data_IF_384582776939
#
_entry.id   IF_384582776939
#
_cell.length_a   1.000
_cell.length_b   1.000
_cell.length_c   1.000
_cell.angle_alpha   90.00
_cell.angle_beta   90.00
_cell.angle_gamma   90.00
#
_symmetry.space_group_name_H-M   'P 1'
#
loop_
_entity.id
_entity.type
_entity.pdbx_description
1 polymer ?
#
# COMPACT_ATOMS: atom_id res chain seq x y z
N UNK A 1 35.71 8.73 3.31
CA UNK A 1 35.51 7.73 2.50
C UNK A 1 33.81 8.09 1.80
N UNK A 2 34.04 8.78 0.93
CA UNK A 2 32.75 9.09 0.23
C UNK A 2 32.09 8.46 -0.47
N UNK A 3 30.67 8.41 0.27
CA UNK A 3 29.19 7.66 -0.12
C UNK A 3 28.94 8.14 -1.05
N UNK A 4 28.95 8.38 -2.40
CA UNK A 4 28.46 8.26 -3.77
C UNK A 4 26.98 8.46 -3.82
N UNK A 5 25.82 9.36 -2.91
CA UNK A 5 24.48 9.11 -2.84
C UNK A 5 23.98 8.30 -4.70
N UNK A 6 24.02 7.08 -5.31
CA UNK A 6 23.46 7.04 -6.47
C UNK A 6 22.28 7.62 -6.71
N UNK A 7 22.75 8.92 -7.81
CA UNK A 7 21.96 10.06 -8.42
C UNK A 7 20.50 9.06 -8.96
N UNK A 8 19.18 9.46 -8.39
CA UNK A 8 18.13 9.09 -8.53
C UNK A 8 17.56 8.73 -10.27
N UNK A 9 17.85 7.73 -10.22
CA UNK A 9 17.32 7.54 -12.01
C UNK A 9 16.21 7.27 -12.02
N UNK A 10 15.19 8.27 -12.82
CA UNK A 10 14.04 7.81 -12.95
C UNK A 10 13.18 7.07 -14.31
N UNK A 11 14.31 6.44 -15.29
CA UNK A 11 14.34 5.56 -16.28
C UNK A 11 14.48 3.99 -15.81
N UNK A 12 14.95 3.97 -14.29
CA UNK A 12 14.98 2.81 -13.90
C UNK A 12 14.29 2.55 -12.29
N UNK A 13 13.80 3.67 -11.73
CA UNK A 13 13.41 3.83 -10.73
C UNK A 13 11.77 3.08 -10.73
N UNK A 14 11.82 2.52 -9.49
CA UNK A 14 9.80 1.70 -9.33
C UNK A 14 9.03 3.16 -9.63
N UNK A 15 7.63 1.83 -10.41
CA UNK A 15 6.29 3.66 -10.66
C UNK A 15 5.87 4.01 -9.47
N UNK A 16 6.10 3.53 -8.81
CA UNK A 16 5.68 4.36 -7.61
C UNK A 16 6.38 5.76 -6.98
N UNK A 17 7.70 5.53 -7.03
CA UNK A 17 8.88 6.81 -6.81
C UNK A 17 8.42 7.59 -8.15
N UNK A 18 8.78 7.27 -9.05
CA UNK A 18 8.40 8.17 -10.25
C UNK A 18 6.94 8.55 -10.13
N UNK A 19 6.04 8.33 -9.88
CA UNK A 19 4.42 9.25 -9.46
C UNK A 19 4.54 10.15 -8.19
N UNK A 20 5.52 9.94 -7.16
CA UNK A 20 5.74 10.15 -6.14
C UNK A 20 6.62 11.63 -6.61
N UNK A 21 7.52 11.37 -7.46
CA UNK A 21 8.17 12.27 -7.96
C UNK A 21 7.39 13.34 -8.91
N UNK A 22 6.21 12.25 -9.46
CA UNK A 22 5.71 13.50 -10.25
C UNK A 22 4.37 14.75 -8.98
N UNK A 23 4.44 14.09 -8.11
CA UNK A 23 3.63 15.23 -7.01
C UNK A 23 2.77 14.36 -6.14
N UNK A 24 2.26 12.92 -6.79
CA UNK A 24 1.29 12.15 -6.37
C UNK A 24 1.44 11.83 -4.66
N UNK A 25 0.46 11.39 -4.25
CA UNK A 25 0.61 11.36 -2.63
C UNK A 25 0.00 9.93 -2.28
N UNK A 26 -1.04 9.94 -3.05
CA UNK A 26 -2.06 8.92 -3.45
C UNK A 26 -1.44 7.66 -4.19
N UNK A 27 -1.22 6.41 -3.68
CA UNK A 27 -0.55 5.57 -4.45
C UNK A 27 -0.88 3.98 -4.67
N UNK A 28 -2.17 4.18 -4.61
CA UNK A 28 -2.93 2.64 -4.17
C UNK A 28 -3.98 2.96 -5.43
N UNK A 29 -4.32 1.32 -5.93
CA UNK A 29 -5.21 0.94 -7.18
C UNK A 29 -6.06 1.71 -6.89
N UNK A 30 -7.09 1.47 -6.10
CA UNK A 30 -8.76 1.72 -5.43
C UNK A 30 -8.65 3.53 -5.01
N UNK A 31 -7.67 4.04 -5.06
CA UNK A 31 -7.09 5.40 -4.56
C UNK A 31 -7.77 5.56 -2.63
N UNK A 32 -8.07 6.76 -2.43
CA UNK A 32 -8.38 7.37 -0.93
C UNK A 32 -10.26 6.36 -0.48
N UNK A 33 -10.84 6.13 -1.56
CA UNK A 33 -12.39 5.48 -1.48
C UNK A 33 -12.37 4.34 -0.62
N UNK A 34 -11.08 3.42 -1.21
CA UNK A 34 -11.31 1.90 -0.92
C UNK A 34 -10.26 2.03 0.57
N UNK A 35 -9.45 3.05 0.54
CA UNK A 35 -8.55 3.23 2.15
C UNK A 35 -10.19 3.41 2.77
N UNK A 36 -10.76 4.59 2.64
CA UNK A 36 -11.93 4.94 3.47
C UNK A 36 -12.86 4.04 3.78
N UNK A 37 -13.46 3.09 2.55
CA UNK A 37 -14.20 1.98 2.79
C UNK A 37 -13.57 0.96 3.84
N UNK A 38 -12.02 0.81 3.83
CA UNK A 38 -11.66 -0.26 4.86
C UNK A 38 -11.72 0.37 6.39
N UNK A 39 -11.10 1.56 6.84
CA UNK A 39 -11.72 2.24 7.65
C UNK A 39 -13.28 2.42 8.56
N UNK A 40 -14.01 2.35 7.64
CA UNK A 40 -15.59 2.30 7.66
C UNK A 40 -15.70 1.21 8.48
N UNK A 41 -15.33 -0.05 8.30
CA UNK A 41 -15.47 -1.48 7.83
C UNK A 41 -14.62 -1.24 9.15
N UNK A 42 -13.62 -1.29 9.75
CA UNK A 42 -12.36 -1.45 11.00
C UNK A 42 -13.01 -0.54 12.58
N UNK A 43 -13.95 0.43 12.37
CA UNK A 43 -14.93 0.49 13.49
C UNK A 43 -13.80 0.74 14.78
N UNK A 44 -12.51 1.63 14.24
CA UNK A 44 -11.83 1.88 15.68
C UNK A 44 -12.11 2.32 16.49
N UNK A 45 -12.10 1.94 17.82
CA UNK A 45 -11.74 2.37 19.24
C UNK A 45 -11.12 2.92 19.90
N UNK A 46 -10.73 3.97 20.53
CA UNK A 46 -9.63 5.11 21.16
C UNK A 46 -8.76 4.15 21.67
N UNK A 47 -7.45 4.25 21.87
CA UNK A 47 -6.41 3.05 22.67
C UNK A 47 -6.47 1.59 21.88
N UNK A 48 -7.47 1.08 20.97
CA UNK A 48 -6.92 0.03 20.10
C UNK A 48 -5.77 0.15 19.32
N UNK A 49 -4.95 -1.11 19.16
CA UNK A 49 -3.41 -0.89 18.62
C UNK A 49 -3.78 -1.92 17.20
N UNK A 50 -2.77 -0.94 16.06
CA UNK A 50 -2.94 -1.53 14.68
C UNK A 50 -1.31 -1.58 14.43
N UNK A 51 -1.00 -2.53 13.64
CA UNK A 51 0.25 -2.52 12.57
C UNK A 51 0.05 -2.02 11.61
N UNK A 52 1.10 -1.30 11.06
CA UNK A 52 1.13 -0.97 9.87
C UNK A 52 2.13 -1.68 8.98
N UNK A 53 2.04 -1.92 7.86
CA UNK A 53 2.65 -3.01 6.86
C UNK A 53 3.64 -1.93 6.30
N UNK A 54 4.80 -1.84 5.68
CA UNK A 54 5.68 -1.15 4.77
C UNK A 54 4.66 1.05 4.92
N UNK A 55 5.30 0.92 6.87
CA UNK A 55 4.36 2.54 6.73
C UNK A 55 5.47 3.57 5.99
N UNK A 56 6.27 3.16 5.00
CA UNK A 56 6.96 4.49 4.45
C UNK A 56 7.27 5.51 5.11
N UNK A 57 6.72 6.79 4.93
CA UNK A 57 7.34 8.09 6.05
C UNK A 57 6.12 8.51 6.95
N UNK A 58 5.53 7.14 7.55
CA UNK A 58 4.73 7.36 8.85
C UNK A 58 2.87 8.13 8.83
N UNK A 59 2.86 8.10 7.67
CA UNK A 59 1.73 9.43 7.22
C UNK A 59 0.58 8.86 7.65
N UNK A 60 -0.02 7.41 7.30
CA UNK A 60 -1.13 7.07 7.40
C UNK A 60 -1.11 6.65 8.97
N UNK A 61 -0.16 6.31 9.83
CA UNK A 61 0.41 5.83 11.00
C UNK A 61 -0.67 6.74 11.66
N UNK A 62 0.33 8.14 11.40
CA UNK A 62 -0.34 9.43 12.10
C UNK A 62 -1.37 9.83 11.60
N UNK A 63 -2.14 9.74 10.61
CA UNK A 63 -3.88 10.20 10.21
C UNK A 63 -4.61 9.27 11.06
N UNK A 64 -4.44 7.68 11.24
CA UNK A 64 -4.97 6.89 12.08
C UNK A 64 -5.20 7.44 13.25
N UNK A 65 -4.06 7.60 14.11
CA UNK A 65 -3.73 8.49 15.41
C UNK A 65 -4.47 9.48 15.49
N UNK A 66 -4.53 10.40 14.99
CA UNK A 66 -5.09 11.59 14.91
C UNK A 66 -6.61 11.46 14.80
N UNK A 67 -7.22 10.74 13.85
CA UNK A 67 -8.41 10.20 13.49
C UNK A 67 -9.59 9.75 14.55
N UNK A 68 -8.76 8.92 15.05
CA UNK A 68 -9.48 7.44 15.80
C UNK A 68 -8.47 7.34 17.29
N UNK A 69 -7.65 7.71 17.73
CA UNK A 69 -7.30 7.46 19.17
C UNK A 69 -6.53 6.40 18.99
N UNK A 70 -6.32 5.42 18.08
CA UNK A 70 -5.83 4.46 17.93
C UNK A 70 -4.10 4.42 18.44
N UNK A 71 -3.27 3.45 18.87
CA UNK A 71 -2.23 3.26 18.73
C UNK A 71 -1.28 2.78 17.71
N UNK A 72 -0.42 3.25 17.15
CA UNK A 72 -0.13 2.61 15.78
C UNK A 72 1.21 1.67 15.61
N UNK A 73 1.99 1.08 15.24
CA UNK A 73 2.91 0.48 15.28
C UNK A 73 3.00 0.27 13.78
N UNK A 74 4.05 0.85 13.04
CA UNK A 74 4.41 0.60 11.67
C UNK A 74 5.47 0.05 11.45
N UNK A 75 6.36 -1.07 10.72
CA UNK A 75 7.07 -1.55 9.65
C UNK A 75 7.52 -1.46 8.87
N UNK A 76 8.74 -0.91 8.60
CA UNK A 76 9.45 0.18 7.14
C UNK A 76 10.67 -0.51 7.22
N UNK A 77 10.80 -1.25 6.36
CA UNK A 77 12.48 -1.73 5.74
C UNK A 77 13.42 -1.14 5.13
N UNK A 78 13.23 0.59 5.02
CA UNK A 78 13.90 1.52 4.26
C UNK A 78 14.24 2.31 5.43
N UNK A 79 15.84 1.96 5.94
CA UNK A 79 15.93 3.15 7.52
C UNK A 79 16.12 4.50 6.99
N UNK A 80 16.16 5.28 5.78
CA UNK A 80 15.72 6.48 5.36
C UNK A 80 14.11 6.70 5.66
N UNK A 81 13.79 6.24 4.92
CA UNK A 81 12.02 6.11 5.64
C UNK A 81 11.67 6.25 6.82
N UNK A 82 12.27 5.04 7.60
CA UNK A 82 11.76 5.37 9.28
C UNK A 82 12.62 6.60 9.92
N UNK A 83 13.90 6.86 9.33
CA UNK A 83 14.12 8.48 10.16
C UNK A 83 12.85 9.67 9.52
N UNK A 84 12.45 9.46 8.36
CA UNK A 84 11.60 10.61 8.18
C UNK A 84 10.81 10.20 8.82
N UNK A 85 9.88 9.30 8.87
CA UNK A 85 8.83 8.99 10.02
C UNK A 85 8.93 9.42 11.08
N UNK A 86 9.97 9.24 11.64
CA UNK A 86 10.24 9.44 13.28
C UNK A 86 10.48 10.97 13.37
N UNK A 87 10.66 11.66 11.97
CA UNK A 87 10.34 13.06 12.09
C UNK A 87 9.63 13.71 12.51
N UNK A 88 8.29 13.05 11.06
CA UNK A 88 6.75 13.46 10.67
C UNK A 88 6.36 13.01 11.82
N UNK A 89 6.72 11.98 12.36
CA UNK A 89 5.76 12.12 14.01
C UNK A 89 6.02 13.08 15.06
N UNK A 90 7.72 13.05 15.20
CA UNK A 90 7.39 14.42 16.17
C UNK A 90 6.93 15.92 15.83
N UNK A 91 7.29 15.73 14.92
CA UNK A 91 6.72 17.39 13.94
C UNK A 91 4.95 17.21 14.37
N UNK A 92 4.03 16.32 14.21
CA UNK A 92 3.09 15.93 14.92
C UNK A 92 2.54 16.04 16.39
N UNK A 93 3.52 15.83 17.40
CA UNK A 93 3.30 15.66 19.09
C UNK A 93 2.71 14.26 19.15
N UNK A 94 2.99 12.88 17.94
CA UNK A 94 2.64 11.61 18.75
C UNK A 94 3.62 10.69 18.77
N UNK A 95 4.98 11.03 19.12
CA UNK A 95 6.08 10.44 20.09
C UNK A 95 5.24 9.04 20.86
N UNK A 96 4.05 9.54 21.52
CA UNK A 96 3.50 8.63 22.78
C UNK A 96 3.00 7.55 22.13
N UNK A 97 1.78 7.63 20.74
CA UNK A 97 1.05 7.29 20.13
C UNK A 97 1.54 6.68 19.12
N UNK A 98 2.23 6.65 18.23
CA UNK A 98 2.93 6.73 16.73
C UNK A 98 4.11 6.12 16.81
N UNK A 99 4.68 4.76 16.36
CA UNK A 99 6.08 4.71 16.22
C UNK A 99 6.55 3.99 14.76
N UNK A 100 7.93 4.42 14.01
CA UNK A 100 7.99 3.29 12.98
C UNK A 100 9.03 3.07 13.08
N UNK A 101 9.38 1.79 12.86
CA UNK A 101 10.59 0.81 13.72
C UNK A 101 10.70 0.23 12.20
N UNK A 102 12.35 0.30 12.07
CA UNK A 102 13.15 -0.81 11.24
C UNK A 102 12.55 -1.89 11.09
N UNK A 103 12.03 -2.43 10.06
CA UNK A 103 11.48 -4.40 9.63
C UNK A 103 11.60 -4.70 8.50
N UNK A 104 11.39 -6.14 8.69
CA UNK A 104 11.05 -6.88 7.51
C UNK A 104 9.71 -7.62 7.47
N UNK A 105 8.44 -7.06 7.07
CA UNK A 105 7.48 -7.50 6.67
C UNK A 105 7.09 -9.38 6.58
N UNK A 106 7.92 -9.63 6.48
CA UNK A 106 8.49 -10.89 6.53
C UNK A 106 8.95 -11.97 7.25
N UNK A 107 9.02 -10.90 8.68
CA UNK A 107 9.48 -11.21 9.81
C UNK A 107 8.60 -11.41 10.92
N UNK A 108 6.83 -10.84 10.55
CA UNK A 108 6.48 -10.58 11.71
C UNK A 108 5.82 -11.46 12.69
N UNK A 109 6.56 -13.02 12.29
CA UNK A 109 6.71 -13.74 13.20
C UNK A 109 7.66 -13.65 14.51
N UNK A 110 8.46 -12.57 14.15
CA UNK A 110 9.28 -12.29 15.24
C UNK A 110 8.69 -11.57 16.54
N UNK A 111 7.65 -10.50 15.73
CA UNK A 111 6.98 -9.49 16.80
C UNK A 111 5.98 -10.11 17.87
N UNK A 112 6.63 -10.02 19.40
CA UNK A 112 5.94 -10.59 20.41
C UNK A 112 4.54 -9.49 21.32
N UNK A 113 4.58 -8.70 20.08
CA UNK A 113 3.53 -8.18 20.69
C UNK A 113 2.11 -8.18 19.47
N UNK A 114 0.88 -8.40 20.60
CA UNK A 114 -0.03 -8.37 19.47
C UNK A 114 -1.38 -7.34 19.02
N UNK A 115 -2.07 -7.44 18.06
CA UNK A 115 -2.42 -5.99 17.60
C UNK A 115 -4.12 -6.38 17.46
N UNK A 116 -4.89 -5.25 17.45
CA UNK A 116 -6.43 -5.72 17.37
C UNK A 116 -6.33 -5.49 15.97
N UNK A 117 -5.81 -4.71 15.16
CA UNK A 117 -5.69 -4.41 13.46
C UNK A 117 -4.10 -4.63 13.04
N UNK A 118 -4.40 -5.18 12.10
CA UNK A 118 -3.15 -5.03 10.87
C UNK A 118 -3.63 -4.59 9.56
N UNK A 119 -2.80 -2.79 9.13
CA UNK A 119 -3.31 -2.81 8.01
C UNK A 119 -2.10 -2.80 6.84
N UNK A 120 -2.34 -2.46 5.81
CA UNK A 120 -1.18 -3.12 4.31
C UNK A 120 -2.34 -2.40 3.78
N UNK A 121 -1.44 -1.48 2.71
CA UNK A 121 -2.52 -0.97 1.63
C UNK A 121 -1.01 -1.15 0.24
N UNK A 122 -1.02 -2.40 -0.90
CA UNK A 122 -0.63 -2.07 -1.91
C UNK A 122 1.03 -2.56 -1.78
N UNK A 123 0.99 -3.50 -0.97
CA UNK A 123 2.19 -4.03 -0.90
C UNK A 123 2.32 -5.90 -0.96
N UNK A 124 1.21 -5.98 -0.80
CA UNK A 124 1.35 -7.42 -1.02
C UNK A 124 1.08 -7.87 -2.53
N UNK A 125 0.56 -7.09 -3.00
CA UNK A 125 0.57 -7.45 -4.80
C UNK A 125 2.25 -7.69 -4.67
N UNK A 126 3.14 -6.52 -4.65
CA UNK A 126 4.20 -6.56 -4.98
C UNK A 126 5.38 -8.03 -4.24
N UNK A 127 4.76 -8.86 -4.07
CA UNK A 127 4.95 -10.01 -3.13
C UNK A 127 4.62 -11.31 -4.08
N UNK A 128 5.74 -12.22 -3.98
CA UNK A 128 5.54 -13.49 -4.50
C UNK A 128 4.53 -14.01 -4.08
N UNK A 129 4.23 -15.35 -4.78
CA UNK A 129 3.41 -16.08 -3.91
C UNK A 129 3.52 -16.64 -2.56
N UNK A 130 4.61 -17.26 -2.56
CA UNK A 130 5.53 -17.67 -1.37
C UNK A 130 5.62 -16.55 -0.58
N UNK A 131 5.63 -15.31 -0.83
CA UNK A 131 5.90 -14.20 0.18
C UNK A 131 4.80 -13.64 0.55
N UNK A 132 3.87 -13.45 -0.26
CA UNK A 132 2.23 -13.89 0.60
C UNK A 132 1.89 -14.66 1.39
N UNK A 133 1.93 -15.88 1.40
CA UNK A 133 1.62 -16.99 1.69
C UNK A 133 2.62 -16.89 3.54
N UNK A 134 3.93 -16.17 3.82
CA UNK A 134 4.46 -15.97 4.40
C UNK A 134 4.12 -14.67 5.13
N UNK A 135 3.69 -13.72 4.55
CA UNK A 135 3.15 -12.37 5.63
C UNK A 135 1.78 -12.40 5.95
N UNK A 136 0.92 -13.48 5.53
CA UNK A 136 -0.14 -13.86 5.62
C UNK A 136 -0.43 -14.53 6.97
N UNK A 137 0.23 -15.68 7.40
CA UNK A 137 0.64 -16.26 8.14
C UNK A 137 1.57 -15.19 9.72
N UNK A 138 2.18 -14.49 9.24
CA UNK A 138 2.97 -13.58 9.66
C UNK A 138 1.49 -12.31 10.63
N UNK A 139 1.13 -12.23 9.71
CA UNK A 139 -0.26 -11.14 9.90
C UNK A 139 -1.26 -11.64 11.26
N UNK A 140 -1.70 -13.51 10.94
CA UNK A 140 -2.57 -14.15 11.64
C UNK A 140 -1.29 -14.27 13.06
N UNK A 141 -0.52 -13.88 13.10
CA UNK A 141 0.47 -14.53 14.27
C UNK A 141 0.41 -13.40 15.05
N UNK A 142 0.52 -12.47 14.62
CA UNK A 142 0.18 -10.93 15.07
C UNK A 142 -0.67 -10.41 15.76
N UNK A 143 -2.24 -10.79 15.09
CA UNK A 143 -3.37 -10.51 15.23
C UNK A 143 -3.70 -11.08 16.65
N UNK A 144 -4.24 -10.15 17.84
CA UNK A 144 -5.13 -11.25 18.55
C UNK A 144 -6.38 -11.74 18.49
N UNK A 145 -7.02 -12.94 19.21
CA UNK A 145 -7.77 -13.20 18.70
C UNK A 145 -8.88 -12.81 18.65
N UNK A 146 -9.82 -12.38 17.64
CA UNK A 146 -10.90 -11.81 16.86
C UNK A 146 -10.57 -10.33 15.84
N UNK A 147 -8.92 -10.55 16.00
CA UNK A 147 -8.75 -9.25 15.48
C UNK A 147 -8.52 -9.08 13.96
N UNK A 148 -8.12 -8.02 13.46
CA UNK A 148 -8.96 -7.73 12.09
C UNK A 148 -7.94 -7.25 11.29
N UNK A 149 -7.47 -7.64 9.90
CA UNK A 149 -6.90 -7.79 8.74
C UNK A 149 -7.44 -7.03 7.71
N UNK A 150 -7.24 -5.67 7.52
CA UNK A 150 -7.41 -4.49 6.46
C UNK A 150 -6.69 -4.62 5.64
N UNK A 151 -6.95 -4.90 4.15
CA UNK A 151 -6.08 -4.98 3.15
C UNK A 151 -6.70 -4.15 1.83
N UNK A 152 -5.91 -3.58 0.98
CA UNK A 152 -6.05 -2.60 -0.05
C UNK A 152 -5.44 -2.96 -1.01
N UNK A 153 -5.19 -4.21 -2.27
CA UNK A 153 -4.79 -4.37 -2.93
C UNK A 153 -4.98 -4.65 -4.63
N UNK A 154 -4.18 -4.87 -5.34
CA UNK A 154 -4.32 -5.07 -6.86
C UNK A 154 -5.17 -6.27 -7.19
N UNK A 155 -6.08 -6.73 -7.93
CA UNK A 155 -6.64 -7.72 -8.41
C UNK A 155 -6.22 -7.67 -10.14
N UNK A 156 -5.96 -8.88 -10.71
CA UNK A 156 -6.47 -9.34 -11.81
C UNK A 156 -7.17 -10.75 -12.53
N UNK A 157 -7.87 -10.10 -13.36
CA UNK A 157 -8.19 -11.77 -14.04
C UNK A 157 -8.04 -11.56 -15.49
N UNK A 158 -8.35 -12.89 -16.07
CA UNK A 158 -8.18 -13.24 -17.46
C UNK A 158 -6.23 -14.02 -17.29
N UNK A 159 -5.83 -13.73 -18.44
CA UNK A 159 -4.13 -14.44 -18.96
C UNK A 159 -3.26 -13.78 -17.60
N UNK A 160 -3.20 -14.41 -16.17
CA UNK A 160 -1.93 -13.70 -15.63
C UNK A 160 -0.88 -13.64 -16.18
N UNK A 161 -0.30 -14.99 -16.38
CA UNK A 161 1.31 -14.89 -16.63
C UNK A 161 1.75 -13.31 -17.64
N UNK A 162 0.60 -12.96 -18.56
CA UNK A 162 0.75 -12.09 -18.87
C UNK A 162 0.77 -10.54 -18.82
N UNK A 163 -0.41 -10.42 -17.76
CA UNK A 163 -0.40 -9.10 -17.37
C UNK A 163 0.74 -9.12 -15.79
N UNK A 164 0.69 -10.03 -15.23
CA UNK A 164 2.03 -9.84 -13.90
C UNK A 164 3.44 -9.53 -14.88
N UNK A 165 3.80 -10.14 -15.71
CA UNK A 165 5.21 -9.99 -16.82
C UNK A 165 4.66 -8.39 -17.54
N UNK A 166 3.67 -7.46 -17.76
CA UNK A 166 3.50 -6.49 -18.69
C UNK A 166 3.40 -5.36 -17.35
N UNK A 167 2.68 -5.76 -16.57
CA UNK A 167 2.83 -4.66 -15.01
C UNK A 167 4.20 -4.73 -14.32
N UNK A 168 5.05 -5.73 -13.91
CA UNK A 168 6.57 -5.85 -13.63
C UNK A 168 7.01 -5.21 -14.37
N UNK A 169 7.18 -5.11 -15.50
CA UNK A 169 8.16 -4.64 -16.61
C UNK A 169 7.52 -3.06 -16.55
N UNK A 170 6.45 -2.59 -16.36
CA UNK A 170 6.16 -1.29 -16.96
C UNK A 170 6.11 -0.73 -15.48
N UNK A 171 6.03 -1.21 -14.22
CA UNK A 171 6.67 -0.79 -13.21
C UNK A 171 7.81 -0.32 -12.36
N UNK A 172 8.44 -1.56 -12.68
CA UNK A 172 9.44 -1.80 -12.51
C UNK A 172 9.75 -2.53 -11.14
N UNK A 173 8.64 -3.17 -10.32
CA UNK A 173 8.86 -3.85 -9.02
C UNK A 173 8.35 -5.57 -9.79
N UNK A 174 8.18 -6.41 -8.97
CA UNK A 174 7.66 -7.46 -8.73
C UNK A 174 5.52 -7.09 -8.28
N UNK A 175 4.88 -7.38 -9.79
CA UNK A 175 3.70 -7.37 -9.23
C UNK A 175 2.77 -8.83 -9.45
N UNK A 176 2.24 -9.28 -9.15
CA UNK A 176 1.87 -10.09 -8.77
C UNK A 176 0.12 -10.03 -8.34
N UNK A 177 -0.76 -9.41 -8.70
CA UNK A 177 -1.93 -9.20 -8.21
C UNK A 177 -2.48 -10.38 -8.03
N UNK A 178 -3.41 -11.03 -7.09
CA UNK A 178 -4.26 -12.40 -7.12
C UNK A 178 -5.68 -11.87 -7.57
N UNK A 179 -6.40 -12.72 -7.89
CA UNK A 179 -7.95 -12.72 -8.70
C UNK A 179 -9.20 -12.71 -6.78
N UNK A 180 -9.95 -11.78 -6.59
CA UNK A 180 -10.82 -12.29 -6.25
C UNK A 180 -10.93 -13.12 -4.89
N UNK A 181 -11.44 -14.53 -5.70
CA UNK A 181 -10.93 -16.23 -5.33
C UNK A 181 -10.10 -16.27 -4.70
N UNK A 182 -8.71 -16.29 -5.38
CA UNK A 182 -7.60 -15.79 -4.64
C UNK A 182 -7.21 -15.71 -3.76
N UNK A 183 -7.68 -14.19 -3.48
CA UNK A 183 -7.54 -13.38 -1.99
C UNK A 183 -8.26 -14.17 -1.30
N UNK A 184 -9.46 -14.70 -0.83
CA UNK A 184 -9.86 -15.41 -0.10
C UNK A 184 -9.58 -16.39 0.27
N UNK A 185 -9.01 -17.18 -1.02
CA UNK A 185 -8.26 -18.67 -0.45
C UNK A 185 -7.42 -18.43 0.21
N UNK A 186 -5.87 -17.55 -0.50
CA UNK A 186 -5.15 -17.36 0.69
C UNK A 186 -4.69 -16.97 1.90
N UNK A 187 -6.07 -15.88 2.24
CA UNK A 187 -6.57 -15.75 3.41
C UNK A 187 -6.77 -16.93 4.44
N UNK A 188 -7.98 -17.59 4.01
CA UNK A 188 -8.16 -18.78 4.20
C UNK A 188 -7.48 -19.93 4.82
N UNK A 189 -6.18 -20.06 3.87
CA UNK A 189 -5.12 -20.64 4.18
C UNK A 189 -4.63 -20.50 5.02
N UNK A 190 -4.33 -18.93 5.70
CA UNK A 190 -3.39 -18.47 6.69
C UNK A 190 -4.51 -18.18 7.89
N UNK A 191 -5.58 -18.81 7.93
CA UNK A 191 -6.31 -19.01 9.15
C UNK A 191 -7.06 -17.89 9.31
N UNK A 192 -7.32 -16.48 8.48
CA UNK A 192 -8.04 -15.71 7.93
C UNK A 192 -9.27 -15.63 7.63
N UNK A 193 -10.70 -15.55 8.23
CA UNK A 193 -11.55 -15.47 7.39
C UNK A 193 -11.77 -14.14 6.50
N UNK A 194 -12.11 -13.65 5.86
CA UNK A 194 -12.63 -12.26 4.86
C UNK A 194 -13.96 -12.30 5.20
N UNK A 195 -14.46 -10.94 5.78
CA UNK A 195 -15.79 -11.04 6.39
C UNK A 195 -16.20 -9.99 5.64
N UNK A 196 -15.80 -8.80 4.64
CA UNK A 196 -16.34 -7.99 3.74
C UNK A 196 -15.57 -7.64 2.68
N UNK A 197 -16.00 -7.20 1.74
CA UNK A 197 -14.97 -7.45 0.55
C UNK A 197 -15.50 -6.19 -0.35
N UNK A 198 -14.83 -5.41 -1.13
CA UNK A 198 -15.61 -4.68 -2.23
C UNK A 198 -14.61 -4.39 -3.17
N UNK A 199 -15.11 -4.74 -4.41
CA UNK A 199 -13.80 -4.60 -5.73
C UNK A 199 -13.93 -3.41 -6.72
N UNK A 200 -13.57 -2.83 -7.45
CA UNK A 200 -13.54 -1.83 -8.06
C UNK A 200 -12.54 -1.94 -9.74
N UNK A 201 -12.84 -0.81 -10.15
CA UNK A 201 -11.82 -0.28 -11.81
C UNK A 201 -10.39 0.25 -10.95
N UNK A 202 -9.45 -0.71 -11.75
CA UNK A 202 -7.92 0.25 -11.03
C UNK A 202 -8.11 1.77 -11.38
N UNK A 203 -7.97 2.97 -10.75
CA UNK A 203 -8.13 4.17 -11.44
C UNK A 203 -6.93 4.68 -11.13
N UNK A 204 -5.50 4.62 -10.59
CA UNK A 204 -4.78 4.89 -10.19
C UNK A 204 -4.06 6.24 -10.87
N UNK A 205 -4.15 5.76 -12.33
CA UNK A 205 -3.75 7.68 -13.12
C UNK A 205 -4.69 7.54 -14.29
N UNK A 206 -6.11 7.27 -13.43
CA UNK A 206 -7.94 8.05 -14.25
C UNK A 206 -7.22 9.32 -13.64
N UNK A 207 -7.39 10.69 -14.52
CA UNK A 207 -7.17 11.75 -14.15
C UNK A 207 -8.38 12.55 -13.34
N UNK A 208 -9.71 11.76 -13.51
CA UNK A 208 -11.02 12.12 -12.56
C UNK A 208 -10.52 11.33 -11.08
N UNK A 209 -9.90 10.21 -10.90
CA UNK A 209 -9.49 9.81 -9.46
C UNK A 209 -8.41 10.62 -9.15
N UNK A 210 -7.27 10.89 -10.10
CA UNK A 210 -6.09 11.69 -9.40
C UNK A 210 -6.73 13.21 -8.73
N UNK A 211 -7.78 13.95 -9.24
CA UNK A 211 -8.69 14.98 -8.66
C UNK A 211 -9.20 14.49 -7.66
N UNK A 212 -9.71 13.29 -7.37
CA UNK A 212 -10.43 12.99 -6.51
C UNK A 212 -9.99 12.56 -5.16
N UNK A 213 -8.66 12.14 -5.22
CA UNK A 213 -7.02 11.89 -4.21
C UNK A 213 -6.63 12.85 -3.91
N UNK A 214 -6.29 13.41 -5.35
CA UNK A 214 -5.07 14.59 -4.72
C UNK A 214 -5.93 15.93 -4.65
N UNK A 215 -6.81 16.42 -5.08
CA UNK A 215 -7.29 17.72 -5.18
C UNK A 215 -7.18 18.18 -6.29
N UNK A 216 -7.99 19.06 -6.37
CA UNK A 216 -7.55 20.32 -8.16
C UNK A 216 -6.59 20.72 -7.87
N UNK A 217 -5.79 21.41 -6.97
CA UNK A 217 -4.25 22.22 -7.58
C UNK A 217 -3.52 21.27 -7.27
N UNK A 218 -3.25 20.32 -6.27
CA UNK A 218 -2.45 19.15 -6.45
C UNK A 218 -2.12 17.88 -8.14
N UNK A 219 -3.61 18.02 -8.28
CA UNK A 219 -3.57 17.51 -9.65
C UNK A 219 -3.06 18.30 -11.17
N UNK A 220 -3.11 19.14 -10.94
CA UNK A 220 -3.19 20.15 -11.56
C UNK A 220 -1.46 20.17 -11.96
N UNK A 221 -0.14 20.54 -10.46
CA UNK A 221 1.00 20.50 -10.69
C UNK A 221 1.63 18.95 -10.69
N UNK A 222 0.52 18.14 -10.61
CA UNK A 222 1.18 16.37 -11.03
C UNK A 222 0.77 16.49 -12.76
N UNK A 223 0.05 17.10 -13.58
CA UNK A 223 -0.21 17.56 -14.30
C UNK A 223 0.80 18.13 -15.34
N UNK A 224 1.24 19.05 -14.67
CA UNK A 224 2.18 19.95 -15.18
C UNK A 224 3.38 19.22 -15.13
N UNK A 225 3.85 18.53 -14.19
CA UNK A 225 4.81 18.20 -13.80
C UNK A 225 5.00 16.71 -15.13
N UNK A 226 4.26 16.14 -14.96
CA UNK A 226 4.38 14.82 -16.43
C UNK A 226 4.29 15.83 -17.55
N UNK A 227 4.16 16.85 -18.19
CA UNK A 227 3.97 17.02 -19.45
C UNK A 227 5.23 18.12 -19.33
N UNK A 228 6.08 18.60 -18.37
CA UNK A 228 6.79 18.87 -18.74
C UNK A 228 8.47 18.58 -18.54
N UNK A 229 7.89 17.36 -18.00
CA UNK A 229 9.57 16.63 -17.30
C UNK A 229 9.31 15.10 -18.47
N UNK A 230 9.95 15.31 -19.35
CA UNK A 230 10.16 14.37 -20.14
C UNK A 230 10.10 13.21 -19.71
N UNK A 231 11.62 12.76 -18.75
CA UNK A 231 11.49 11.02 -18.14
C UNK A 231 9.96 10.61 -17.53
N UNK A 232 9.93 11.68 -16.82
CA UNK A 232 8.44 11.43 -16.16
C UNK A 232 7.28 11.15 -16.83
N UNK A 233 6.99 11.91 -17.83
CA UNK A 233 5.87 12.23 -19.08
C UNK A 233 6.35 10.34 -19.63
N UNK A 234 6.97 10.22 -20.36
CA UNK A 234 7.90 8.70 -21.07
C UNK A 234 6.75 7.78 -20.10
N UNK A 235 7.25 7.18 -18.64
CA UNK A 235 6.93 6.56 -17.71
C UNK A 235 5.87 6.27 -17.08
N UNK A 236 4.84 7.66 -17.39
CA UNK A 236 3.92 7.78 -16.58
C UNK A 236 2.78 7.21 -17.74
N UNK A 237 3.21 7.86 -18.63
CA UNK A 237 2.51 7.23 -20.00
C UNK A 237 2.46 5.87 -20.76
N UNK A 238 3.74 5.53 -20.05
CA UNK A 238 4.08 3.80 -20.41
C UNK A 238 3.24 3.12 -19.02
N UNK A 239 2.89 3.58 -18.29
CA UNK A 239 2.58 2.55 -17.21
C UNK A 239 0.57 2.74 -17.41
N UNK A 240 0.49 4.15 -17.71
CA UNK A 240 -1.19 4.49 -18.26
C UNK A 240 -1.26 3.59 -19.59
N UNK A 241 -0.65 3.55 -20.47
CA UNK A 241 -0.84 2.58 -21.49
C UNK A 241 -1.19 1.37 -21.05
N UNK A 242 -0.38 0.33 -20.30
CA UNK A 242 -0.60 -1.04 -19.74
C UNK A 242 -1.96 -1.23 -18.83
N UNK A 243 -1.92 0.00 -18.04
CA UNK A 243 -3.28 -0.06 -17.05
C UNK A 243 -4.29 -0.21 -18.37
N UNK A 244 -4.34 1.23 -19.39
CA UNK A 244 -5.64 1.08 -19.61
C UNK A 244 -6.04 -0.53 -21.06
N UNK A 245 -4.67 -0.66 -21.42
CA UNK A 245 -4.77 -1.94 -21.93
C UNK A 245 -5.23 -3.25 -21.50
N UNK A 246 -5.03 -3.46 -19.74
CA UNK A 246 -5.50 -4.29 -19.39
C UNK A 246 -6.85 -3.65 -18.20
N UNK A 247 -7.55 -2.64 -18.68
CA UNK A 247 -8.59 -2.23 -18.08
C UNK A 247 -9.60 -2.98 -17.27
N UNK A 248 -9.72 -4.15 -18.19
CA UNK A 248 -11.19 -4.52 -18.22
C UNK A 248 -10.86 -6.08 -16.82
N UNK A 249 -9.72 -6.48 -16.98
CA UNK A 249 -9.26 -7.20 -16.04
C UNK A 249 -8.45 -6.92 -15.29
N UNK A 250 -7.35 -5.64 -14.60
CA UNK A 250 -6.97 -4.78 -13.63
C UNK A 250 -8.04 -3.83 -12.80
N UNK A 251 -7.95 -4.02 -11.64
CA UNK A 251 -9.04 -3.73 -10.81
C UNK A 251 -8.45 -3.74 -9.16
N UNK A 252 -9.14 -3.49 -8.25
CA UNK A 252 -8.53 -3.06 -6.74
C UNK A 252 -9.88 -4.32 -5.95
N UNK A 253 -8.99 -4.58 -4.93
CA UNK A 253 -9.92 -5.11 -3.61
C UNK A 253 -9.27 -4.43 -2.68
N UNK A 254 -10.13 -4.17 -1.73
CA UNK A 254 -10.55 -3.71 -0.44
C UNK A 254 -11.36 -4.61 0.53
N UNK A 255 -10.31 -5.10 1.45
CA UNK A 255 -10.96 -5.89 2.35
C UNK A 255 -10.80 -6.20 3.92
N UNK A 256 -11.80 -6.98 4.77
CA UNK A 256 -11.52 -7.06 5.79
C UNK A 256 -11.48 -8.29 6.23
N UNK A 257 -10.74 -9.18 7.01
CA UNK A 257 -10.29 -10.16 7.38
C UNK A 257 -10.33 -10.33 8.81
N UNK A 258 -11.13 -11.29 9.50
CA UNK A 258 -10.53 -11.54 11.09
C UNK A 258 -10.14 -12.72 10.90
N UNK A 259 -9.33 -12.88 12.28
CA UNK A 259 -8.54 -14.36 12.54
C UNK A 259 -9.69 -15.15 13.78
N UNK A 260 -9.80 -15.81 13.01
CA UNK A 260 -10.49 -16.78 14.02
C UNK A 260 -9.82 -17.44 15.49
#
# INVERSE_FOLDING_TARGET
MSTTASKFNLKTAPGHEVLAKAGKTVLRPGGLEATRQLLEWADFQPRETVLELAASFGKSAIWLAQRYGVRVIGIERNPESVRIAQENIRQAGLEGQVEVREGNIFNLAEITETFDYVFAEAILTMQSANGKAKILAGIEKVLKPGGIFLSHEMIAGGNRDEIDRALSQVIRVNAQPLSETEWEQACTEAGLSIKQAKTGEMGLLNPKRVIEDEGLFPALKIAWNVLTQAEIRERVFQMRSTFNQYRNQLGYIAFSAIKE
#
